data_IF_049503631969
#
_entry.id   IF_049503631969
#
_cell.length_a   1.000
_cell.length_b   1.000
_cell.length_c   1.000
_cell.angle_alpha   90.00
_cell.angle_beta   90.00
_cell.angle_gamma   90.00
#
_symmetry.space_group_name_H-M   'P 1'
#
loop_
_entity.id
_entity.type
_entity.pdbx_description
1 polymer ?
#
# COMPACT_ATOMS: atom_id res chain seq x y z
N UNK A 1 -18.08 7.81 8.26
CA UNK A 1 -16.69 7.76 7.20
C UNK A 1 -16.77 9.42 6.68
N UNK A 2 -16.74 10.62 7.62
CA UNK A 2 -16.15 11.95 7.14
C UNK A 2 -15.23 12.14 5.87
N UNK A 3 -14.37 12.00 6.40
CA UNK A 3 -13.09 11.66 5.55
C UNK A 3 -13.21 10.78 4.31
N UNK A 4 -13.67 9.79 3.54
CA UNK A 4 -13.67 9.54 2.56
C UNK A 4 -14.85 10.39 1.71
N UNK A 5 -15.63 10.89 2.03
CA UNK A 5 -16.51 11.98 1.21
C UNK A 5 -15.55 13.06 1.00
N UNK A 6 -14.75 13.65 1.92
CA UNK A 6 -13.74 14.90 1.77
C UNK A 6 -12.83 14.72 0.96
N UNK A 7 -12.09 13.19 0.50
CA UNK A 7 -11.20 13.26 -0.02
C UNK A 7 -12.05 12.49 -1.87
N UNK A 8 -13.16 11.78 -1.63
CA UNK A 8 -13.27 11.37 -3.23
C UNK A 8 -14.38 12.86 -3.76
N UNK A 9 -14.61 13.43 -2.80
CA UNK A 9 -15.61 14.35 -3.65
C UNK A 9 -16.72 14.29 -3.85
N UNK A 10 -17.25 12.73 -3.41
CA UNK A 10 -18.61 12.68 -3.61
C UNK A 10 -19.27 12.74 -2.56
N UNK A 11 -20.68 12.78 -3.58
CA UNK A 11 -21.73 14.02 -2.67
C UNK A 11 -22.08 13.57 -1.03
N UNK A 12 -22.04 14.29 0.17
CA UNK A 12 -22.45 13.72 1.55
C UNK A 12 -23.77 12.88 1.41
N UNK A 13 -23.90 11.94 2.44
CA UNK A 13 -25.38 11.06 2.46
C UNK A 13 -26.40 12.55 2.94
N UNK A 14 -27.63 12.92 2.72
CA UNK A 14 -28.53 13.39 3.09
C UNK A 14 -28.81 14.12 4.25
N UNK A 15 -28.22 12.76 5.11
CA UNK A 15 -28.24 12.94 7.35
C UNK A 15 -27.20 13.74 7.32
N UNK A 16 -26.29 13.89 6.94
CA UNK A 16 -24.60 13.93 7.29
C UNK A 16 -24.51 15.56 6.52
N UNK A 17 -25.15 16.11 5.31
CA UNK A 17 -25.63 17.07 4.82
C UNK A 17 -26.17 17.86 5.88
N UNK A 18 -27.51 17.51 6.45
CA UNK A 18 -28.14 18.38 7.17
C UNK A 18 -27.12 18.42 8.90
N UNK A 19 -26.56 17.71 8.89
CA UNK A 19 -25.74 17.77 10.29
C UNK A 19 -24.76 18.77 10.11
N UNK A 20 -23.90 18.47 8.93
CA UNK A 20 -23.11 19.09 9.21
C UNK A 20 -23.38 21.03 8.74
N UNK A 21 -24.39 21.34 7.85
CA UNK A 21 -25.15 22.20 7.97
C UNK A 21 -25.97 22.96 9.44
N UNK A 22 -26.14 21.93 10.48
CA UNK A 22 -26.68 22.48 11.42
C UNK A 22 -25.25 23.02 12.30
N UNK A 23 -24.56 22.08 12.86
CA UNK A 23 -23.22 22.59 13.38
C UNK A 23 -22.02 23.08 12.92
N UNK A 24 -21.65 24.05 13.40
CA UNK A 24 -20.67 25.07 12.91
C UNK A 24 -19.35 24.38 13.28
N UNK A 25 -19.02 23.40 14.38
CA UNK A 25 -18.03 22.49 14.84
C UNK A 25 -17.70 21.46 13.55
N UNK A 26 -18.58 20.99 13.10
CA UNK A 26 -18.40 20.39 12.15
C UNK A 26 -18.31 20.38 11.04
N UNK A 27 -19.07 21.90 10.60
CA UNK A 27 -18.52 22.54 9.14
C UNK A 27 -17.30 23.19 9.16
N UNK A 28 -16.75 23.51 10.16
CA UNK A 28 -15.37 24.22 10.34
C UNK A 28 -14.31 23.03 10.17
N UNK A 29 -14.28 21.81 10.83
CA UNK A 29 -13.60 20.62 10.57
C UNK A 29 -13.80 20.13 9.30
N UNK A 30 -14.91 19.95 8.37
CA UNK A 30 -15.26 19.29 6.99
C UNK A 30 -14.41 20.73 6.28
N UNK A 31 -14.41 21.78 6.50
CA UNK A 31 -13.41 22.51 5.91
C UNK A 31 -12.37 22.33 6.16
N UNK A 32 -11.62 22.37 6.88
CA UNK A 32 -10.64 22.23 7.33
C UNK A 32 -9.79 21.14 6.47
N UNK A 33 -10.45 19.42 6.42
CA UNK A 33 -9.89 18.59 5.54
C UNK A 33 -10.20 18.67 4.02
N UNK A 34 -11.09 19.47 3.56
CA UNK A 34 -11.51 19.59 2.24
C UNK A 34 -9.48 20.49 2.12
N UNK A 35 -9.38 21.23 2.63
CA UNK A 35 -8.24 22.56 2.49
C UNK A 35 -7.19 21.50 2.43
N UNK A 36 -6.73 20.24 3.50
CA UNK A 36 -5.99 19.22 3.67
C UNK A 36 -5.63 18.86 2.75
N UNK A 37 -6.90 17.84 1.97
CA UNK A 37 -6.66 17.26 0.97
C UNK A 37 -6.60 18.36 -0.53
N UNK A 38 -7.31 19.15 -1.03
CA UNK A 38 -6.91 20.01 -1.97
C UNK A 38 -5.50 20.43 -2.23
N UNK A 39 -4.70 20.38 -0.75
CA UNK A 39 -3.11 20.75 -0.96
C UNK A 39 -2.55 19.83 -1.33
N UNK A 40 -3.10 18.53 -0.78
CA UNK A 40 -2.41 17.12 -0.73
C UNK A 40 -2.17 16.94 -2.82
N UNK A 41 -3.67 17.48 -3.13
CA UNK A 41 -3.98 16.97 -4.37
C UNK A 41 -3.25 17.46 -5.53
N UNK A 42 -3.61 19.17 -4.85
CA UNK A 42 -2.13 20.21 -5.51
C UNK A 42 -0.91 20.30 -5.57
N UNK A 43 -0.25 19.69 -4.79
CA UNK A 43 0.78 19.44 -4.52
C UNK A 43 1.20 17.93 -5.50
N UNK A 44 0.26 17.11 -5.72
CA UNK A 44 0.54 15.76 -6.17
C UNK A 44 0.24 15.98 -7.62
N UNK A 45 -0.73 16.87 -7.90
CA UNK A 45 -0.63 17.39 -9.47
C UNK A 45 0.64 18.24 -10.58
N UNK A 46 0.84 18.63 -9.33
CA UNK A 46 2.31 19.91 -9.22
C UNK A 46 3.27 18.75 -9.40
N UNK A 47 3.53 17.77 -8.88
CA UNK A 47 4.98 16.54 -9.03
C UNK A 47 4.83 15.74 -10.30
N UNK A 48 3.18 15.48 -10.32
CA UNK A 48 3.12 14.53 -11.92
C UNK A 48 3.22 15.87 -13.12
N UNK A 49 3.19 16.58 -13.02
CA UNK A 49 2.72 17.52 -14.17
C UNK A 49 4.27 18.19 -14.39
N UNK A 50 5.08 18.09 -13.52
CA UNK A 50 6.51 18.21 -13.08
C UNK A 50 7.16 18.18 -14.96
N UNK A 51 7.96 18.99 -15.25
CA UNK A 51 8.34 19.14 -16.66
C UNK A 51 9.49 18.12 -17.00
N UNK A 52 9.23 16.86 -17.53
CA UNK A 52 9.58 16.00 -17.96
C UNK A 52 10.90 16.33 -18.71
N UNK A 53 12.18 15.72 -17.82
CA UNK A 53 13.24 16.40 -19.23
C UNK A 53 13.70 15.54 -19.89
N UNK A 54 13.92 16.37 -21.26
CA UNK A 54 13.82 15.93 -22.71
C UNK A 54 14.48 14.30 -22.79
N UNK A 55 15.40 14.37 -21.90
CA UNK A 55 16.43 12.88 -21.89
C UNK A 55 15.82 11.49 -21.30
N UNK A 56 14.44 11.92 -20.57
CA UNK A 56 13.92 11.07 -20.38
C UNK A 56 13.13 9.96 -21.00
N UNK A 57 12.84 10.31 -22.16
CA UNK A 57 12.16 9.93 -22.79
C UNK A 57 12.85 8.80 -23.69
N UNK A 58 13.92 9.06 -24.39
CA UNK A 58 15.57 8.81 -25.05
C UNK A 58 15.87 7.08 -24.03
N UNK A 59 16.09 7.51 -22.72
CA UNK A 59 16.68 6.64 -21.95
C UNK A 59 15.56 5.83 -21.56
N UNK A 60 14.40 5.97 -21.58
CA UNK A 60 12.90 4.71 -21.30
C UNK A 60 13.30 3.80 -22.30
N UNK A 61 13.06 4.70 -23.97
CA UNK A 61 13.06 3.83 -24.51
C UNK A 61 14.16 3.11 -25.10
N UNK A 62 15.31 3.29 -24.83
CA UNK A 62 16.53 2.35 -24.84
C UNK A 62 16.48 1.06 -23.93
N UNK A 63 16.30 1.76 -22.55
CA UNK A 63 16.19 0.88 -21.92
C UNK A 63 15.04 -0.31 -21.91
N UNK A 64 14.05 0.04 -22.09
CA UNK A 64 13.07 -0.97 -23.03
C UNK A 64 13.24 -1.83 -23.95
N UNK A 65 13.81 -1.14 -25.27
CA UNK A 65 14.40 -1.66 -25.81
C UNK A 65 15.40 -3.09 -25.41
N UNK A 66 16.67 -3.02 -24.91
CA UNK A 66 17.59 -3.35 -24.09
C UNK A 66 16.54 -4.40 -23.36
N UNK A 67 15.64 -4.21 -22.60
CA UNK A 67 15.12 -4.94 -21.62
C UNK A 67 14.29 -6.80 -22.48
N UNK A 68 13.61 -5.44 -23.38
CA UNK A 68 13.31 -6.66 -24.67
C UNK A 68 13.82 -7.73 -25.19
N UNK A 69 14.82 -7.67 -25.35
CA UNK A 69 15.90 -8.34 -25.66
C UNK A 69 16.21 -9.47 -24.94
N UNK A 70 16.05 -9.21 -23.07
CA UNK A 70 16.45 -10.57 -21.92
C UNK A 70 15.15 -11.31 -21.79
N UNK A 71 14.15 -11.05 -21.79
CA UNK A 71 12.57 -11.27 -21.14
C UNK A 71 12.64 -11.79 -22.22
N UNK A 72 12.01 -11.97 -23.53
CA UNK A 72 12.06 -13.00 -24.56
C UNK A 72 12.17 -14.24 -24.09
N UNK A 73 13.69 -14.70 -23.94
CA UNK A 73 13.89 -15.75 -23.27
C UNK A 73 13.30 -17.08 -22.97
N UNK A 74 12.68 -15.96 -21.63
CA UNK A 74 11.80 -16.94 -20.59
C UNK A 74 10.37 -17.06 -20.68
N UNK A 75 9.78 -16.32 -21.50
CA UNK A 75 8.34 -16.45 -22.03
C UNK A 75 7.44 -17.81 -22.33
N UNK A 76 8.33 -18.44 -23.45
CA UNK A 76 7.59 -19.34 -24.28
C UNK A 76 7.66 -20.25 -22.81
N UNK A 77 8.57 -20.97 -21.66
CA UNK A 77 8.37 -22.17 -21.03
C UNK A 77 7.22 -21.59 -19.94
N UNK A 78 6.99 -20.56 -19.47
CA UNK A 78 5.63 -20.41 -18.98
C UNK A 78 4.13 -20.97 -19.54
N UNK A 79 4.29 -20.02 -20.85
CA UNK A 79 3.50 -20.48 -21.93
C UNK A 79 3.09 -21.62 -22.30
N UNK A 80 4.04 -23.23 -22.30
CA UNK A 80 3.89 -24.15 -22.30
C UNK A 80 3.57 -24.79 -21.13
N UNK A 81 3.97 -24.90 -19.80
CA UNK A 81 2.96 -25.04 -18.66
C UNK A 81 2.10 -24.77 -18.52
N UNK A 82 1.09 -23.22 -18.44
CA UNK A 82 -0.14 -23.00 -18.85
C UNK A 82 -0.83 -23.79 -19.61
N UNK A 83 -0.59 -24.33 -20.56
CA UNK A 83 -0.90 -25.23 -22.14
C UNK A 83 -1.06 -26.31 -21.36
N UNK A 84 -0.26 -27.10 -20.78
CA UNK A 84 -0.05 -28.29 -20.60
C UNK A 84 -0.85 -28.48 -19.05
N UNK A 85 -1.37 -28.06 -18.51
CA UNK A 85 -1.81 -27.67 -16.87
C UNK A 85 -3.78 -28.15 -17.28
N UNK A 86 -3.92 -26.68 -18.41
CA UNK A 86 -5.56 -27.04 -18.86
C UNK A 86 -5.27 -28.05 -19.99
N UNK A 87 -4.66 -28.84 -20.40
CA UNK A 87 -4.65 -29.86 -20.99
C UNK A 87 -4.64 -31.06 -20.17
N UNK A 88 -3.94 -31.15 -19.36
CA UNK A 88 -4.24 -32.11 -18.35
C UNK A 88 -5.42 -32.26 -17.49
N UNK A 89 -5.64 -31.38 -17.52
CA UNK A 89 -7.00 -31.30 -16.30
C UNK A 89 -8.52 -31.72 -17.46
N UNK A 90 -8.43 -31.02 -18.51
CA UNK A 90 -9.57 -32.11 -19.87
C UNK A 90 -9.78 -33.26 -19.70
N UNK A 91 -8.22 -34.05 -19.91
CA UNK A 91 -7.96 -35.30 -20.12
C UNK A 91 -8.45 -36.03 -18.94
N UNK A 92 -7.84 -35.51 -17.62
CA UNK A 92 -8.13 -36.22 -16.16
C UNK A 92 -9.99 -36.26 -15.78
N UNK A 93 -10.55 -34.65 -16.21
CA UNK A 93 -12.03 -34.81 -16.31
C UNK A 93 -12.61 -35.56 -16.76
N UNK A 94 -12.43 -35.59 -18.03
CA UNK A 94 -12.87 -36.80 -19.62
C UNK A 94 -12.41 -37.84 -18.53
N UNK A 95 -11.59 -38.87 -18.05
CA UNK A 95 -11.22 -39.79 -17.88
C UNK A 95 -12.38 -40.47 -16.27
N UNK A 96 -12.50 -39.82 -15.43
CA UNK A 96 -13.56 -39.25 -14.18
C UNK A 96 -14.86 -40.43 -14.67
N UNK A 97 -15.39 -39.28 -15.86
CA UNK A 97 -16.74 -39.25 -16.62
C UNK A 97 -16.48 -40.96 -16.82
N UNK A 98 -16.14 -41.52 -17.15
CA UNK A 98 -15.96 -42.95 -17.95
C UNK A 98 -15.72 -43.99 -16.41
N UNK A 99 -15.32 -43.83 -15.74
CA UNK A 99 -15.05 -44.95 -14.71
C UNK A 99 -16.45 -44.34 -13.73
N UNK A 100 -17.25 -43.04 -13.74
CA UNK A 100 -18.38 -43.20 -13.11
C UNK A 100 -19.58 -43.93 -13.15
N UNK A 101 -19.50 -44.63 -14.87
CA UNK A 101 -21.15 -45.58 -15.50
C UNK A 101 -20.23 -46.58 -15.12
N UNK A 102 -19.62 -47.65 -14.29
CA UNK A 102 -19.39 -48.76 -14.22
C UNK A 102 -19.76 -48.79 -12.90
N UNK A 103 -20.17 -48.14 -11.68
CA UNK A 103 -20.53 -48.40 -10.30
C UNK A 103 -22.21 -48.22 -9.98
N UNK A 104 -23.04 -48.03 -11.23
CA UNK A 104 -24.68 -48.51 -10.68
C UNK A 104 -24.87 -49.47 -11.61
N UNK A 105 -24.87 -50.34 -11.04
CA UNK A 105 -25.98 -51.84 -10.99
C UNK A 105 -25.87 -52.56 -9.76
N UNK A 106 -26.82 -52.13 -8.72
CA UNK A 106 -26.99 -53.05 -7.90
C UNK A 106 -27.27 -52.09 -6.36
N UNK A 107 -28.39 -52.02 -5.73
CA UNK A 107 -29.65 -52.61 -5.93
C UNK A 107 -30.75 -52.05 -4.66
N UNK A 108 -32.06 -51.86 -4.93
CA UNK A 108 -32.57 -51.54 -3.68
C UNK A 108 -32.68 -50.13 -3.39
N UNK A 109 -34.37 -49.97 -3.36
CA UNK A 109 -35.19 -49.15 -3.07
C UNK A 109 -36.03 -49.41 -1.74
N UNK A 110 -36.98 -48.95 -1.20
CA UNK A 110 -37.48 -47.14 -0.68
C UNK A 110 -37.48 -47.94 1.11
N UNK A 111 -37.71 -46.37 1.78
CA UNK A 111 -38.27 -46.11 2.65
C UNK A 111 -38.63 -45.13 2.77
N UNK A 112 -39.96 -44.12 2.99
CA UNK A 112 -40.82 -43.21 2.99
C UNK A 112 -40.06 -42.47 4.66
N UNK A 113 -39.97 -40.94 4.66
CA UNK A 113 -40.41 -40.30 5.31
C UNK A 113 -40.60 -39.01 4.96
N UNK A 114 -41.74 -38.24 4.69
CA UNK A 114 -42.89 -37.56 5.41
C UNK A 114 -42.16 -37.11 6.87
N UNK A 115 -42.37 -35.49 6.87
CA UNK A 115 -43.29 -34.55 7.47
C UNK A 115 -42.91 -33.22 7.23
N UNK A 116 -43.66 -32.59 6.69
CA UNK A 116 -43.98 -31.44 6.55
C UNK A 116 -43.98 -30.46 7.54
N UNK A 117 -43.38 -29.21 8.21
CA UNK A 117 -44.17 -27.92 8.36
C UNK A 117 -43.47 -26.61 7.88
N UNK A 118 -44.17 -25.57 7.78
CA UNK A 118 -43.96 -24.01 7.26
C UNK A 118 -44.71 -23.43 8.58
N UNK A 119 -44.71 -22.46 8.85
CA UNK A 119 -45.06 -21.24 9.57
C UNK A 119 -43.86 -20.48 10.01
N UNK A 120 -43.46 -19.29 9.62
CA UNK A 120 -43.99 -17.69 9.62
C UNK A 120 -44.31 -17.34 10.87
N UNK A 121 -43.10 -16.58 11.38
CA UNK A 121 -43.14 -15.09 11.88
C UNK A 121 -42.22 -14.76 11.92
N UNK A 122 -42.27 -12.86 11.60
CA UNK A 122 -41.75 -11.76 11.88
C UNK A 122 -42.54 -11.38 12.93
N UNK A 123 -41.91 -10.04 13.36
CA UNK A 123 -40.98 -8.84 13.93
C UNK A 123 -41.63 -8.78 15.57
N UNK A 124 -40.34 -8.56 16.66
CA UNK A 124 -40.19 -7.61 17.39
C UNK A 124 -38.81 -8.16 18.32
N UNK A 125 -38.21 -7.39 18.67
CA UNK A 125 -38.48 -6.41 19.83
C UNK A 125 -37.05 -5.55 19.83
N UNK A 126 -36.39 -4.46 19.88
CA UNK A 126 -35.43 -4.10 20.79
C UNK A 126 -34.88 -4.35 21.60
N UNK A 127 -33.62 -4.63 21.87
CA UNK A 127 -32.57 -4.45 22.87
C UNK A 127 -31.39 -3.68 22.39
N UNK A 128 -31.08 -2.67 22.12
CA UNK A 128 -29.46 -1.90 22.32
C UNK A 128 -29.19 -1.48 23.78
N UNK A 129 -28.26 -1.90 24.63
CA UNK A 129 -28.05 -1.98 25.49
C UNK A 129 -26.84 -0.39 25.43
N UNK A 130 -27.64 0.96 25.48
CA UNK A 130 -26.47 1.70 25.56
C UNK A 130 -25.93 1.57 26.88
N UNK A 131 -24.46 1.53 26.95
CA UNK A 131 -23.79 1.98 28.09
C UNK A 131 -23.61 3.16 27.73
N UNK A 132 -24.14 4.55 28.85
CA UNK A 132 -23.70 5.27 29.84
C UNK A 132 -22.93 5.03 30.18
N UNK A 133 -21.57 6.09 29.78
CA UNK A 133 -19.81 5.87 30.38
C UNK A 133 -20.56 7.47 31.26
N UNK A 134 -20.36 7.73 32.52
CA UNK A 134 -20.60 8.63 33.63
C UNK A 134 -19.23 9.29 33.58
N UNK A 135 -20.08 10.38 33.04
CA UNK A 135 -18.78 12.04 33.12
C UNK A 135 -18.58 12.14 34.68
N UNK A 136 -17.49 12.15 35.01
CA UNK A 136 -17.42 12.50 36.67
C UNK A 136 -16.69 14.15 36.51
N UNK A 137 -17.03 14.80 37.19
CA UNK A 137 -16.58 16.21 37.40
C UNK A 137 -15.38 16.17 38.58
N UNK A 138 -14.30 17.15 38.13
CA UNK A 138 -13.87 17.93 39.12
C UNK A 138 -12.23 17.12 39.99
N UNK A 139 -11.31 17.80 39.64
CA UNK A 139 -10.49 18.45 40.57
C UNK A 139 -9.17 19.39 40.40
N UNK A 140 -9.59 20.35 40.27
CA UNK A 140 -8.40 21.52 40.08
C UNK A 140 -7.60 20.90 41.23
N UNK A 141 -6.59 21.08 41.49
CA UNK A 141 -5.64 21.32 42.63
C UNK A 141 -4.28 21.58 41.68
N UNK A 142 -3.78 22.52 41.99
CA UNK A 142 -2.28 23.26 42.72
C UNK A 142 -0.94 22.70 41.91
N UNK A 143 -0.39 23.35 41.05
CA UNK A 143 0.82 23.76 40.93
C UNK A 143 1.68 23.22 42.55
N UNK A 144 2.86 22.34 42.24
CA UNK A 144 3.95 22.16 43.12
C UNK A 144 5.24 21.86 42.12
N UNK A 145 6.08 22.34 41.88
CA UNK A 145 7.63 22.58 41.81
C UNK A 145 8.53 21.75 42.52
N UNK A 146 8.66 20.87 41.36
CA UNK A 146 9.28 19.92 41.54
C UNK A 146 10.54 19.60 40.28
N UNK A 147 11.33 20.87 40.15
CA UNK A 147 12.25 20.84 38.78
C UNK A 147 13.80 19.57 39.03
N UNK A 148 13.89 18.95 38.27
CA UNK A 148 15.03 18.25 37.71
C UNK A 148 15.29 17.07 38.99
N UNK A 149 15.12 15.47 38.20
CA UNK A 149 16.14 14.78 38.60
C UNK A 149 15.42 13.50 37.13
N UNK A 150 16.78 14.41 36.03
CA UNK A 150 17.43 13.23 35.26
C UNK A 150 16.55 12.43 34.29
N UNK A 151 16.16 13.37 33.19
CA UNK A 151 16.35 13.50 31.63
C UNK A 151 17.30 12.00 31.53
N UNK A 152 17.38 10.81 31.62
CA UNK A 152 18.57 9.83 31.80
C UNK A 152 17.75 8.42 31.01
N UNK A 153 16.34 8.03 30.39
CA UNK A 153 15.84 7.25 30.28
C UNK A 153 14.96 7.08 28.43
N UNK A 154 14.92 8.55 28.01
CA UNK A 154 14.81 8.42 26.78
C UNK A 154 15.54 8.23 25.48
N UNK A 155 16.73 7.36 25.59
CA UNK A 155 17.87 6.83 24.74
C UNK A 155 17.77 5.59 24.32
N UNK A 156 16.47 4.77 24.32
CA UNK A 156 16.36 3.95 23.68
C UNK A 156 15.55 3.74 22.83
N UNK A 157 15.86 4.04 21.78
CA UNK A 157 15.12 3.96 20.53
C UNK A 157 14.97 2.70 19.98
N UNK A 158 13.32 2.42 20.48
CA UNK A 158 12.89 1.44 20.43
C UNK A 158 12.67 1.43 18.75
N UNK A 159 13.21 0.62 17.98
CA UNK A 159 13.05 0.23 16.58
C UNK A 159 11.43 0.19 16.66
N UNK A 160 11.03 1.17 15.36
CA UNK A 160 9.76 0.71 15.13
C UNK A 160 9.25 -1.01 14.86
N UNK A 161 8.69 -1.72 15.62
CA UNK A 161 8.23 -3.18 15.39
C UNK A 161 7.04 -3.18 14.52
N UNK A 162 7.88 -3.46 13.00
CA UNK A 162 6.73 -3.63 12.25
C UNK A 162 6.29 -5.18 12.13
N UNK A 163 5.05 -5.62 12.43
CA UNK A 163 4.34 -6.44 12.25
C UNK A 163 4.42 -7.09 11.13
N UNK A 164 5.45 -8.27 10.62
CA UNK A 164 5.32 -8.75 9.14
C UNK A 164 4.65 -10.21 9.21
N UNK A 165 4.12 -10.75 8.19
CA UNK A 165 2.99 -11.92 8.48
C UNK A 165 4.26 -13.10 8.07
N UNK A 166 3.76 -14.20 8.67
CA UNK A 166 4.85 -15.34 8.53
C UNK A 166 5.63 -15.70 7.44
N UNK A 167 4.65 -15.62 6.78
CA UNK A 167 4.65 -16.03 4.80
C UNK A 167 5.56 -14.99 4.58
N UNK A 168 5.54 -13.60 4.53
CA UNK A 168 6.36 -12.36 3.80
C UNK A 168 7.50 -12.39 4.95
N UNK A 169 7.88 -13.00 6.36
CA UNK A 169 9.13 -13.09 6.53
C UNK A 169 9.73 -13.87 6.23
N UNK A 170 9.25 -15.12 5.72
CA UNK A 170 9.91 -16.12 5.27
C UNK A 170 10.19 -15.73 3.71
N UNK A 171 9.88 -14.91 2.96
CA UNK A 171 9.94 -14.12 1.38
C UNK A 171 11.23 -13.51 1.91
N UNK A 172 11.25 -12.42 3.19
CA UNK A 172 12.21 -11.67 2.96
C UNK A 172 13.58 -12.03 3.43
N UNK A 173 13.65 -13.53 4.49
CA UNK A 173 14.70 -14.34 4.76
C UNK A 173 15.74 -14.88 3.35
N UNK A 174 14.57 -15.15 2.37
CA UNK A 174 15.18 -16.22 1.27
C UNK A 174 15.73 -15.01 0.30
N UNK A 175 15.16 -13.64 0.27
CA UNK A 175 15.75 -12.37 -0.56
C UNK A 175 16.84 -12.22 0.05
N UNK A 176 17.05 -11.92 1.81
CA UNK A 176 18.03 -11.78 2.07
C UNK A 176 19.44 -12.74 1.85
N UNK A 177 18.97 -13.70 2.06
CA UNK A 177 20.05 -15.37 1.60
C UNK A 177 20.56 -14.86 -0.41
N UNK A 178 19.95 -14.47 -0.89
CA UNK A 178 19.99 -14.36 -2.61
C UNK A 178 21.03 -12.75 -2.60
N UNK A 179 20.84 -12.28 -1.66
CA UNK A 179 21.72 -11.01 -1.42
C UNK A 179 22.90 -11.38 -0.97
N UNK A 180 22.97 -11.78 -0.34
CA UNK A 180 24.36 -12.66 0.37
C UNK A 180 25.00 -13.38 -0.48
N UNK A 181 23.88 -14.47 -1.45
CA UNK A 181 24.92 -14.93 -2.10
C UNK A 181 25.75 -13.92 -3.43
N UNK A 182 24.64 -13.89 -4.11
CA UNK A 182 25.15 -12.83 -4.98
C UNK A 182 26.00 -11.54 -4.69
N UNK A 183 26.56 -10.70 -3.50
CA UNK A 183 27.41 -10.30 -2.83
C UNK A 183 28.64 -11.40 -2.98
N UNK A 184 28.73 -12.44 -2.74
CA UNK A 184 29.90 -13.41 -3.01
C UNK A 184 30.51 -13.11 -4.36
N UNK A 185 29.59 -14.17 -4.71
CA UNK A 185 29.52 -13.86 -6.45
C UNK A 185 30.58 -12.47 -6.75
N UNK A 186 29.98 -11.51 -6.48
CA UNK A 186 30.65 -10.11 -6.98
C UNK A 186 31.70 -9.47 -6.21
N UNK A 187 31.96 -10.03 -5.62
CA UNK A 187 33.11 -9.66 -4.27
C UNK A 187 34.22 -10.53 -5.14
N UNK A 188 34.42 -11.68 -5.54
CA UNK A 188 34.85 -12.44 -5.99
C UNK A 188 35.70 -11.78 -7.14
N UNK A 189 35.17 -11.49 -7.89
CA UNK A 189 35.73 -10.34 -9.06
C UNK A 189 36.20 -9.36 -8.90
N UNK A 190 36.29 -8.31 -8.12
CA UNK A 190 36.93 -7.57 -6.52
C UNK A 190 38.09 -7.91 -6.62
N UNK A 191 38.41 -8.85 -6.03
CA UNK A 191 39.94 -9.31 -5.07
C UNK A 191 41.00 -8.92 -6.34
N UNK A 192 41.21 -8.85 -6.94
CA UNK A 192 42.17 -8.36 -8.15
C UNK A 192 42.52 -6.62 -7.76
N UNK A 193 42.37 -5.53 -6.96
CA UNK A 193 42.39 -4.57 -6.59
C UNK A 193 43.30 -4.38 -5.57
N UNK A 194 44.89 -4.71 -6.31
CA UNK A 194 46.01 -4.31 -5.68
C UNK A 194 46.09 -3.40 -4.33
N UNK A 195 46.66 -3.81 -3.18
CA UNK A 195 46.61 -3.23 -1.54
C UNK A 195 47.54 -2.02 -1.91
N UNK A 196 47.21 -1.28 -2.79
CA UNK A 196 47.55 0.34 -3.17
C UNK A 196 47.19 1.36 -2.59
N UNK A 197 47.84 2.45 -0.94
CA UNK A 197 47.44 3.31 -0.57
C UNK A 197 46.51 4.36 -1.57
N UNK A 198 45.27 4.33 -1.52
CA UNK A 198 44.39 5.09 -2.38
C UNK A 198 44.73 6.53 -1.33
N UNK A 199 45.60 7.45 -1.75
CA UNK A 199 45.54 9.03 -1.38
C UNK A 199 44.29 9.41 -1.45
N UNK A 200 43.08 9.55 -1.03
CA UNK A 200 42.21 9.90 -0.76
C UNK A 200 42.54 11.75 -1.03
N UNK A 201 43.09 12.15 -2.18
CA UNK A 201 42.60 13.95 -2.11
C UNK A 201 41.74 14.39 -1.98
N UNK A 202 41.08 14.98 -1.30
CA UNK A 202 40.12 15.79 -0.81
C UNK A 202 39.23 16.25 -2.39
N UNK A 203 37.84 16.03 -1.87
CA UNK A 203 37.78 16.67 -3.39
C UNK A 203 37.55 18.24 -2.78
N UNK A 204 38.30 18.96 -3.11
CA UNK A 204 37.98 20.69 -3.74
C UNK A 204 37.03 21.02 -4.60
N UNK A 205 35.81 21.14 -3.21
CA UNK A 205 34.29 21.55 -4.14
C UNK A 205 34.67 22.96 -4.58
N UNK A 206 35.22 23.44 -6.52
CA UNK A 206 34.91 24.79 -6.76
C UNK A 206 33.79 25.51 -6.19
N UNK A 207 34.21 26.79 -5.27
CA UNK A 207 33.10 27.60 -5.11
C UNK A 207 31.86 27.70 -6.14
N UNK A 208 30.99 26.98 -6.42
CA UNK A 208 30.09 27.72 -7.34
C UNK A 208 29.91 29.12 -7.25
N UNK A 209 30.49 30.13 -7.78
CA UNK A 209 30.00 30.93 -8.40
C UNK A 209 28.32 31.96 -8.41
N UNK A 210 27.71 31.59 -7.69
CA UNK A 210 25.92 32.05 -7.93
C UNK A 210 26.37 32.91 -7.79
N UNK A 211 27.15 34.32 -8.86
CA UNK A 211 26.55 35.54 -9.07
C UNK A 211 25.93 35.47 -10.07
N UNK A 212 24.98 36.27 -9.94
CA UNK A 212 24.11 36.63 -11.40
C UNK A 212 22.83 35.68 -12.01
N UNK A 213 22.17 35.08 -10.88
CA UNK A 213 20.89 34.54 -11.81
C UNK A 213 19.77 35.75 -11.34
N UNK A 214 20.04 36.59 -12.40
CA UNK A 214 18.97 37.56 -12.41
C UNK A 214 17.69 37.16 -13.23
N UNK A 215 16.79 36.14 -11.87
CA UNK A 215 15.47 35.99 -12.60
C UNK A 215 14.92 37.13 -12.96
N UNK A 216 14.11 37.14 -14.13
CA UNK A 216 12.99 38.29 -15.00
C UNK A 216 11.81 38.02 -14.35
N UNK A 217 11.09 39.27 -13.96
CA UNK A 217 9.63 38.23 -13.29
C UNK A 217 8.89 38.19 -15.07
N UNK A 218 8.26 37.29 -14.52
CA UNK A 218 7.27 37.03 -16.05
C UNK A 218 6.34 37.95 -15.70
N UNK A 219 6.08 38.71 -17.08
CA UNK A 219 5.11 39.55 -17.33
C UNK A 219 3.66 39.13 -17.70
N UNK A 220 2.67 39.19 -16.64
CA UNK A 220 1.40 38.31 -16.83
C UNK A 220 0.64 39.00 -17.83
N UNK A 221 0.30 37.76 -18.46
CA UNK A 221 -1.02 37.62 -19.55
C UNK A 221 -2.31 38.01 -18.88
N UNK A 222 -2.93 39.17 -18.33
CA UNK A 222 -3.94 39.24 -18.23
C UNK A 222 -4.65 39.18 -19.91
N UNK A 223 -5.64 38.27 -19.51
CA UNK A 223 -6.57 38.34 -21.07
C UNK A 223 -8.23 38.37 -20.66
N UNK A 224 -8.89 39.31 -20.91
CA UNK A 224 -10.20 39.51 -21.08
C UNK A 224 -11.19 38.52 -21.26
#
# INVERSE_FOLDING_TARGET
>A
MLMEAAGSGEALPRELEEHVAGCEHCHAAFADEQALFRSIDGALQAAANAEIPGSLLPRVRMQVASDSTKANRRVPVLAFVTGGLVIGAIVLSSSSLRHSAVSRSTGKEPAARSIQSAVSREPTGLSIQTSLIQVSPSSERLVSRRERLVVDRVAQRSEPEVLVSSEEAAGLRRYADLLRAKSHETSNHTAAISDAPFEIKPLEIAELGLRQLTIQPLEGSESD
#
